data_IF_466709644185
#
_entry.id   IF_466709644185
#
_cell.length_a   1.000
_cell.length_b   1.000
_cell.length_c   1.000
_cell.angle_alpha   90.00
_cell.angle_beta   90.00
_cell.angle_gamma   90.00
#
_symmetry.space_group_name_H-M   'P 1'
#
loop_
_entity.id
_entity.type
_entity.pdbx_description
1 polymer ?
#
# COMPACT_ATOMS: atom_id res chain seq x y z
N UNK A 1 3.07 -34.55 12.25
CA UNK A 1 1.70 -33.82 11.01
C UNK A 1 1.70 -34.28 9.68
N UNK A 2 0.57 -34.47 8.93
CA UNK A 2 0.40 -35.01 7.43
C UNK A 2 0.66 -33.98 6.61
N UNK A 3 1.06 -34.05 5.76
CA UNK A 3 0.96 -32.73 4.52
C UNK A 3 0.02 -32.41 4.03
N UNK A 4 -1.18 -33.21 4.59
CA UNK A 4 -2.91 -32.44 4.14
C UNK A 4 -2.93 -31.43 5.50
N UNK A 5 -2.43 -31.54 6.94
CA UNK A 5 -2.58 -30.82 8.10
C UNK A 5 -1.65 -29.71 8.04
N UNK A 6 -0.51 -29.80 7.30
CA UNK A 6 0.39 -28.21 6.30
C UNK A 6 -0.47 -27.59 6.00
N UNK A 7 -1.04 -27.96 4.80
CA UNK A 7 -1.47 -27.38 3.83
C UNK A 7 -2.58 -26.80 4.48
N UNK A 8 -3.64 -27.58 5.01
CA UNK A 8 -4.66 -26.61 5.72
C UNK A 8 -4.20 -25.39 6.60
N UNK A 9 -3.59 -25.85 7.30
CA UNK A 9 -3.19 -24.72 8.46
C UNK A 9 -2.28 -23.47 7.14
N UNK A 10 -1.42 -23.21 6.78
CA UNK A 10 -0.73 -22.43 5.62
C UNK A 10 -2.27 -21.79 4.69
N UNK A 11 -3.81 -22.58 4.21
CA UNK A 11 -4.38 -21.61 3.71
C UNK A 11 -5.07 -20.72 4.75
N UNK A 12 -5.36 -21.50 6.08
CA UNK A 12 -5.82 -20.81 7.42
C UNK A 12 -5.08 -19.13 7.74
N UNK A 13 -3.87 -19.28 7.23
CA UNK A 13 -2.55 -18.27 7.91
C UNK A 13 -2.83 -17.78 6.51
N UNK A 14 -3.09 -17.78 5.79
CA UNK A 14 -3.18 -17.16 4.69
C UNK A 14 -4.81 -16.61 4.35
N UNK A 15 -5.72 -16.60 4.43
CA UNK A 15 -6.84 -16.13 4.80
C UNK A 15 -7.32 -15.27 5.72
N UNK A 16 -6.54 -15.25 7.15
CA UNK A 16 -6.58 -14.66 7.88
C UNK A 16 -5.73 -13.72 7.80
N UNK A 17 -5.18 -13.17 7.02
CA UNK A 17 -3.89 -12.59 6.92
C UNK A 17 -4.65 -11.21 5.75
N UNK A 18 -4.95 -12.36 4.62
CA UNK A 18 -5.96 -11.75 3.78
C UNK A 18 -7.05 -10.55 4.59
N UNK A 19 -7.29 -11.18 5.49
CA UNK A 19 -8.80 -10.35 6.29
C UNK A 19 -8.49 -9.15 6.89
N UNK A 20 -7.03 -9.09 7.74
CA UNK A 20 -6.32 -8.08 8.39
C UNK A 20 -5.93 -7.29 7.33
N UNK A 21 -5.42 -7.48 6.09
CA UNK A 21 -4.95 -6.37 5.48
C UNK A 21 -6.32 -5.60 4.83
N UNK A 22 -7.32 -6.45 4.53
CA UNK A 22 -8.37 -6.00 4.06
C UNK A 22 -9.31 -4.87 4.87
N UNK A 23 -8.88 -5.23 6.25
CA UNK A 23 -9.63 -4.19 7.36
C UNK A 23 -8.50 -3.03 7.76
N UNK A 24 -7.57 -3.38 6.86
CA UNK A 24 -6.70 -1.87 7.21
C UNK A 24 -6.66 -0.94 5.35
N UNK A 25 -7.08 -1.24 4.68
CA UNK A 25 -7.15 -1.07 3.41
C UNK A 25 -7.82 0.90 3.38
N UNK A 26 -8.96 0.70 4.62
CA UNK A 26 -9.54 1.94 4.37
C UNK A 26 -8.74 2.87 5.66
N UNK A 27 -8.36 2.68 5.80
CA UNK A 27 -7.83 3.67 6.98
C UNK A 27 -7.24 4.72 6.11
N UNK A 28 -7.11 6.19 7.15
CA UNK A 28 -7.08 7.45 6.24
C UNK A 28 -5.59 7.22 5.66
N UNK A 29 -4.88 6.93 6.41
CA UNK A 29 -3.03 6.96 5.90
C UNK A 29 -2.92 5.92 5.02
N UNK A 30 -3.52 4.53 5.11
CA UNK A 30 -3.83 3.85 3.69
C UNK A 30 -3.75 4.59 2.31
N UNK A 31 -4.94 4.92 2.68
CA UNK A 31 -5.76 5.64 1.17
C UNK A 31 -5.03 6.87 1.31
N UNK A 32 -4.34 7.93 1.75
CA UNK A 32 -3.24 9.13 1.55
C UNK A 32 -1.84 8.54 1.00
N UNK A 33 -1.75 7.69 1.67
CA UNK A 33 0.17 6.79 1.05
C UNK A 33 -0.16 6.44 -0.53
N UNK A 34 -1.31 5.42 -0.85
CA UNK A 34 -1.97 5.00 -2.11
C UNK A 34 -2.25 6.07 -3.19
N UNK A 35 -2.41 7.05 -2.51
CA UNK A 35 -2.97 8.45 -3.68
C UNK A 35 -1.80 9.16 -4.07
N UNK A 36 -0.20 8.98 -2.71
CA UNK A 36 0.69 9.83 -2.81
C UNK A 36 1.40 8.65 -4.26
N UNK A 37 1.62 7.55 -4.03
CA UNK A 37 2.27 6.42 -4.62
C UNK A 37 1.75 6.46 -6.12
N UNK A 38 0.12 6.80 -6.73
CA UNK A 38 -0.68 6.81 -7.97
C UNK A 38 -0.10 7.80 -8.43
N UNK A 39 -0.02 9.17 -7.87
CA UNK A 39 0.44 10.26 -8.24
C UNK A 39 1.77 10.34 -8.44
N UNK A 40 2.56 9.28 -8.38
CA UNK A 40 4.14 9.26 -8.69
C UNK A 40 4.30 8.39 -9.68
N UNK A 41 3.65 7.23 -9.84
CA UNK A 41 3.86 6.27 -10.73
C UNK A 41 3.01 6.40 -11.57
N UNK A 42 2.06 6.51 -12.02
CA UNK A 42 1.07 7.10 -13.14
C UNK A 42 -0.06 7.68 -13.05
N UNK A 43 0.39 9.30 -13.16
CA UNK A 43 -1.11 10.07 -13.68
C UNK A 43 -2.31 10.29 -13.79
N UNK A 44 -2.49 9.00 -14.41
CA UNK A 44 -4.13 8.50 -15.10
C UNK A 44 -4.30 7.34 -14.08
N UNK A 45 -4.33 6.92 -13.07
CA UNK A 45 -4.51 6.21 -11.59
C UNK A 45 -4.85 7.02 -10.75
N UNK A 46 -4.30 8.42 -10.57
CA UNK A 46 -4.52 9.71 -9.75
C UNK A 46 -5.96 9.91 -9.64
N UNK A 47 -6.76 9.81 -8.30
CA UNK A 47 -8.39 10.33 -8.46
C UNK A 47 -8.19 11.55 -8.27
N UNK A 48 -9.52 12.24 -9.49
CA UNK A 48 -10.25 13.38 -9.79
C UNK A 48 -10.33 14.15 -8.33
N UNK A 49 -9.42 14.24 -7.36
CA UNK A 49 -9.46 15.35 -6.23
C UNK A 49 -8.56 16.47 -6.42
N UNK A 50 -8.29 17.38 -5.21
CA UNK A 50 -7.83 18.51 -5.24
C UNK A 50 -6.32 18.40 -5.07
N UNK A 51 -6.37 17.65 -3.71
CA UNK A 51 -5.21 16.81 -3.06
C UNK A 51 -4.41 16.24 -4.16
N UNK A 52 -4.70 15.57 -4.94
CA UNK A 52 -4.10 14.60 -6.01
C UNK A 52 -3.91 15.97 -6.83
N UNK A 53 -4.30 17.10 -7.11
CA UNK A 53 -3.84 17.93 -8.33
C UNK A 53 -2.61 18.47 -7.72
N UNK A 54 -3.00 18.98 -6.50
CA UNK A 54 -1.70 19.50 -5.88
C UNK A 54 -0.27 19.01 -5.59
N UNK A 55 -0.93 17.37 -5.47
CA UNK A 55 0.18 16.74 -5.26
C UNK A 55 1.20 16.54 -6.55
N UNK A 56 0.63 16.52 -7.84
CA UNK A 56 0.55 16.34 -9.04
C UNK A 56 1.68 17.33 -9.35
N UNK A 57 1.13 18.18 -8.71
CA UNK A 57 1.98 20.18 -9.34
C UNK A 57 3.41 19.77 -8.62
N UNK A 58 3.32 19.44 -7.07
CA UNK A 58 4.42 19.35 -6.81
C UNK A 58 5.44 18.30 -6.77
N UNK A 59 5.00 17.07 -7.60
CA UNK A 59 5.70 15.66 -7.99
C UNK A 59 6.54 15.88 -9.17
N UNK A 60 5.71 17.23 -10.48
CA UNK A 60 6.40 17.63 -11.42
C UNK A 60 7.81 18.18 -11.38
N UNK A 61 7.92 18.60 -10.61
CA UNK A 61 9.43 18.77 -10.19
C UNK A 61 10.64 17.83 -9.89
N UNK A 62 9.73 16.73 -9.95
CA UNK A 62 11.21 16.00 -9.09
C UNK A 62 11.75 15.09 -10.48
N UNK A 63 13.12 14.95 -10.15
CA UNK A 63 13.65 13.90 -11.24
C UNK A 63 12.97 12.66 -10.93
N UNK A 64 13.66 11.45 -11.77
CA UNK A 64 13.19 9.90 -11.78
C UNK A 64 13.57 9.55 -10.44
N UNK A 65 15.15 9.78 -9.88
CA UNK A 65 16.07 9.46 -8.81
C UNK A 65 14.97 10.04 -7.98
N UNK A 66 14.64 11.27 -7.31
CA UNK A 66 13.59 11.39 -6.39
C UNK A 66 11.94 11.12 -6.27
N UNK A 67 11.57 10.76 -7.91
CA UNK A 67 10.41 9.89 -7.46
C UNK A 67 10.47 8.21 -6.92
N UNK A 68 11.29 7.81 -7.85
CA UNK A 68 11.85 6.73 -7.45
C UNK A 68 11.59 6.35 -5.97
N UNK A 69 13.00 7.25 -5.62
CA UNK A 69 12.90 7.09 -3.70
C UNK A 69 11.53 7.25 -3.03
N UNK A 70 10.75 8.59 -3.17
CA UNK A 70 9.50 8.65 -2.69
C UNK A 70 8.15 7.56 -2.72
N UNK A 71 8.26 6.78 -3.68
CA UNK A 71 7.76 5.68 -4.27
C UNK A 71 8.05 4.71 -3.33
N UNK A 72 9.60 4.13 -3.18
CA UNK A 72 9.55 3.29 -2.05
C UNK A 72 9.45 3.44 -0.73
N UNK A 73 9.89 4.78 -0.63
CA UNK A 73 9.63 5.71 1.08
C UNK A 73 7.68 5.25 1.58
N UNK A 74 6.64 5.61 0.43
CA UNK A 74 5.27 5.53 0.49
C UNK A 74 5.14 3.94 0.56
N UNK A 75 5.48 3.43 -0.22
CA UNK A 75 4.95 1.93 -0.50
C UNK A 75 5.70 0.79 1.13
N UNK A 76 7.16 1.11 1.09
CA UNK A 76 7.09 0.67 2.79
C UNK A 76 6.41 1.16 3.66
N UNK A 77 6.05 1.96 4.22
CA UNK A 77 5.33 3.26 5.34
C UNK A 77 3.98 2.55 4.99
N UNK A 78 3.21 1.98 3.46
CA UNK A 78 1.71 1.58 3.34
C UNK A 78 1.96 0.05 3.77
N UNK A 79 2.82 -0.62 3.64
CA UNK A 79 2.86 -2.37 3.56
C UNK A 79 3.12 -1.89 5.21
N UNK A 80 3.81 -1.35 6.24
CA UNK A 80 4.34 -1.26 7.50
C UNK A 80 2.78 -1.11 8.41
N UNK A 81 2.00 0.00 7.80
CA UNK A 81 0.73 0.14 7.80
C UNK A 81 -0.47 -1.32 8.06
N UNK A 82 -0.42 -1.61 7.00
CA UNK A 82 -1.12 -3.42 6.41
C UNK A 82 -0.97 -4.16 7.51
N UNK A 83 0.64 -4.13 8.14
CA UNK A 83 1.21 -5.33 8.62
C UNK A 83 1.33 -4.94 10.27
N UNK A 84 0.97 -3.95 10.44
CA UNK A 84 0.66 -3.34 11.90
C UNK A 84 -0.13 -4.11 12.82
N UNK A 85 0.83 -4.62 14.07
CA UNK A 85 0.12 -5.10 14.80
C UNK A 85 -0.51 -6.89 14.15
N UNK A 86 0.11 -7.14 12.97
CA UNK A 86 -0.42 -9.12 12.41
C UNK A 86 0.45 -9.77 13.72
N UNK A 87 -0.19 -10.32 14.56
CA UNK A 87 0.70 -11.45 15.09
C UNK A 87 -0.03 -12.64 14.26
N UNK A 88 0.54 -13.56 13.85
CA UNK A 88 0.48 -14.71 12.95
C UNK A 88 0.17 -16.09 13.71
#
# INVERSE_FOLDING_TARGET
MSRQEENQKRREYSDRLRQHIASRLNLPECQELRLKIDCLCSRHYAPDSEEARQYIEKAKNYNVKRRLHFIRLYQKRYDELLYKGWEG
#
